data_IF_955906114140
#
_entry.id   IF_955906114140
#
_cell.length_a   1.000
_cell.length_b   1.000
_cell.length_c   1.000
_cell.angle_alpha   90.00
_cell.angle_beta   90.00
_cell.angle_gamma   90.00
#
_symmetry.space_group_name_H-M   'P 1'
#
loop_
_entity.id
_entity.type
_entity.pdbx_description
1 polymer ?
#
# COMPACT_ATOMS: atom_id res chain seq x y z
N UNK A 1 9.46 -4.60 -6.82
CA UNK A 1 9.08 -6.32 -6.95
C UNK A 1 10.22 -6.92 -7.80
N UNK A 2 10.39 -6.67 -8.51
CA UNK A 2 11.33 -6.93 -10.09
C UNK A 2 12.55 -7.18 -9.49
N UNK A 3 13.36 -5.74 -9.29
CA UNK A 3 14.92 -5.97 -8.37
C UNK A 3 14.54 -7.05 -7.21
N UNK A 4 13.88 -7.17 -6.87
CA UNK A 4 14.29 -8.01 -5.41
C UNK A 4 13.90 -9.26 -5.56
N UNK A 5 13.62 -9.90 -6.74
CA UNK A 5 12.97 -11.12 -7.19
C UNK A 5 14.10 -11.69 -8.56
N UNK A 6 14.98 -10.75 -9.10
CA UNK A 6 16.14 -11.04 -9.34
C UNK A 6 17.33 -11.28 -8.61
N UNK A 7 17.81 -10.19 -7.77
CA UNK A 7 18.35 -10.38 -6.72
C UNK A 7 18.31 -11.82 -6.11
N UNK A 8 17.30 -12.67 -5.30
CA UNK A 8 17.07 -13.48 -5.06
C UNK A 8 16.81 -14.64 -5.99
N UNK A 9 16.73 -14.52 -7.29
CA UNK A 9 17.08 -15.70 -8.37
C UNK A 9 18.71 -15.73 -8.57
N UNK A 10 19.25 -14.70 -8.43
CA UNK A 10 20.51 -14.66 -8.21
C UNK A 10 21.30 -15.55 -7.30
N UNK A 11 21.02 -15.41 -5.99
CA UNK A 11 21.40 -15.82 -4.41
C UNK A 11 21.40 -17.71 -5.10
N UNK A 12 19.71 -18.10 -4.82
CA UNK A 12 19.55 -18.82 -4.79
C UNK A 12 20.22 -19.91 -5.89
N UNK A 13 20.43 -19.21 -7.29
CA UNK A 13 21.12 -20.10 -8.41
C UNK A 13 22.69 -20.13 -7.72
N UNK A 14 23.70 -19.20 -7.61
CA UNK A 14 24.68 -18.85 -7.66
C UNK A 14 25.39 -19.30 -6.11
N UNK A 15 24.42 -19.20 -5.01
CA UNK A 15 25.11 -19.28 -3.67
C UNK A 15 24.37 -20.74 -2.97
N UNK A 16 22.97 -20.30 -2.75
CA UNK A 16 21.89 -21.72 -1.98
C UNK A 16 22.08 -23.02 -2.22
N UNK A 17 21.27 -23.21 -3.77
CA UNK A 17 21.26 -24.30 -4.44
C UNK A 17 22.87 -25.03 -4.47
N UNK A 18 23.73 -24.66 -4.97
CA UNK A 18 24.91 -25.43 -5.07
C UNK A 18 25.47 -25.44 -3.62
N UNK A 19 25.34 -24.97 -2.45
CA UNK A 19 26.03 -25.40 -1.23
C UNK A 19 24.64 -26.69 -0.59
N UNK A 20 23.66 -25.94 -1.16
CA UNK A 20 22.60 -27.57 -0.92
C UNK A 20 23.29 -28.78 -1.63
N UNK A 21 23.75 -28.65 -2.63
CA UNK A 21 24.15 -30.03 -3.89
C UNK A 21 25.03 -30.61 -2.99
N UNK A 22 25.92 -29.53 -2.60
CA UNK A 22 26.84 -30.74 -1.60
C UNK A 22 26.55 -31.80 -0.65
N UNK A 23 25.69 -31.79 -0.03
CA UNK A 23 25.03 -32.53 1.03
C UNK A 23 24.20 -33.31 0.67
N UNK A 24 23.00 -32.40 -0.50
CA UNK A 24 22.25 -33.80 -1.53
C UNK A 24 21.96 -33.19 -2.40
N UNK A 25 22.78 -33.86 -3.31
CA UNK A 25 22.58 -33.66 -4.92
C UNK A 25 21.37 -33.43 -6.24
N UNK A 26 20.33 -33.82 -5.36
CA UNK A 26 19.34 -34.21 -6.08
C UNK A 26 18.42 -32.59 -5.31
N UNK A 27 19.11 -32.04 -4.64
CA UNK A 27 18.60 -30.37 -4.12
C UNK A 27 17.81 -29.60 -5.15
N UNK A 28 16.56 -28.80 -5.02
CA UNK A 28 15.86 -27.88 -5.99
C UNK A 28 15.43 -27.27 -5.43
N UNK A 29 14.88 -26.08 -5.71
CA UNK A 29 14.47 -24.67 -5.30
C UNK A 29 13.78 -24.44 -6.57
N UNK A 30 12.44 -24.44 -6.03
CA UNK A 30 11.25 -24.06 -6.84
C UNK A 30 10.47 -22.51 -6.45
N UNK A 31 10.53 -21.71 -7.45
CA UNK A 31 9.94 -20.55 -6.93
C UNK A 31 8.62 -20.32 -7.24
N UNK A 32 7.38 -20.07 -6.74
CA UNK A 32 6.00 -19.68 -7.23
C UNK A 32 5.81 -18.27 -6.70
N UNK A 33 5.57 -17.57 -8.16
CA UNK A 33 5.23 -16.33 -7.47
C UNK A 33 3.42 -16.13 -7.16
N UNK A 34 2.87 -16.28 -6.36
CA UNK A 34 1.18 -16.48 -6.01
C UNK A 34 0.60 -15.39 -5.95
N UNK A 35 1.33 -14.13 -5.92
CA UNK A 35 0.62 -12.70 -6.07
C UNK A 35 1.89 -11.47 -5.74
N UNK A 36 1.74 -10.55 -6.63
CA UNK A 36 2.32 -9.03 -6.63
C UNK A 36 0.99 -8.27 -6.23
N UNK A 37 1.77 -7.22 -5.67
CA UNK A 37 1.09 -6.46 -5.02
C UNK A 37 1.72 -4.74 -5.64
N UNK A 38 1.67 -4.15 -6.82
CA UNK A 38 1.74 -2.57 -7.14
C UNK A 38 2.45 -1.83 -6.00
N UNK A 39 3.18 -1.44 -6.08
CA UNK A 39 3.79 -0.12 -4.88
C UNK A 39 2.61 0.89 -5.27
N UNK A 40 2.55 1.85 -4.19
CA UNK A 40 1.72 3.18 -4.16
C UNK A 40 2.64 4.49 -4.26
N UNK A 41 3.09 4.76 -5.05
CA UNK A 41 4.21 5.98 -5.68
C UNK A 41 3.24 7.57 -4.44
N UNK A 42 4.22 7.84 -3.95
CA UNK A 42 3.97 9.79 -3.44
C UNK A 42 3.84 10.31 -5.05
N UNK A 43 2.76 10.83 -5.06
CA UNK A 43 2.86 12.28 -6.35
C UNK A 43 2.88 13.40 -5.54
N UNK A 44 3.65 14.33 -6.33
CA UNK A 44 4.18 16.09 -5.63
C UNK A 44 2.27 16.20 -6.08
N UNK A 45 2.26 16.26 -6.94
CA UNK A 45 0.99 17.31 -7.50
C UNK A 45 -0.57 16.05 -8.07
N UNK A 46 -1.32 16.11 -6.87
CA UNK A 46 -2.76 15.49 -7.10
C UNK A 46 -3.78 15.96 -6.70
N UNK A 47 -4.47 16.01 -7.89
CA UNK A 47 -5.57 16.50 -7.47
C UNK A 47 -6.77 15.45 -6.02
N UNK A 48 -6.57 14.37 -5.98
CA UNK A 48 -7.01 13.80 -4.83
C UNK A 48 -6.47 14.00 -3.42
N UNK A 49 -5.35 14.11 -3.36
CA UNK A 49 -4.19 14.92 -2.46
C UNK A 49 -5.44 16.04 -1.82
N UNK A 50 -5.45 16.98 -3.34
CA UNK A 50 -5.65 18.51 -2.75
C UNK A 50 -7.10 18.57 -2.38
N UNK A 51 -7.89 17.63 -2.97
CA UNK A 51 -9.28 17.06 -2.73
C UNK A 51 -9.30 17.00 -0.85
N UNK A 52 -8.63 16.07 -0.61
CA UNK A 52 -8.79 15.56 0.73
C UNK A 52 -7.92 16.31 1.96
N UNK A 53 -7.01 17.00 1.53
CA UNK A 53 -6.45 18.14 2.09
C UNK A 53 -7.49 19.24 2.64
N UNK A 54 -8.18 19.81 1.50
CA UNK A 54 -9.33 20.95 1.64
C UNK A 54 -10.54 20.85 2.50
N UNK A 55 -11.11 18.84 2.66
CA UNK A 55 -12.23 18.51 3.25
C UNK A 55 -11.77 18.29 4.46
N UNK A 56 -10.30 18.13 4.71
CA UNK A 56 -10.02 16.88 6.26
C UNK A 56 -9.53 18.82 6.93
N UNK A 57 -8.58 19.41 6.63
CA UNK A 57 -7.69 20.82 7.10
C UNK A 57 -6.64 20.03 6.98
N UNK A 58 -6.53 18.90 6.96
CA UNK A 58 -4.82 18.24 7.45
C UNK A 58 -4.11 18.24 6.05
N UNK A 59 -2.82 18.66 6.11
CA UNK A 59 -1.94 18.68 5.01
C UNK A 59 -0.81 17.43 5.13
N UNK A 60 -0.80 16.51 6.58
CA UNK A 60 -0.09 15.89 6.42
C UNK A 60 0.18 15.13 5.39
N UNK A 61 1.01 14.12 4.73
CA UNK A 61 1.47 13.05 3.65
C UNK A 61 2.50 12.53 3.83
N UNK A 62 2.03 11.76 4.74
CA UNK A 62 2.74 10.39 5.39
C UNK A 62 2.50 9.07 3.99
N UNK A 63 4.34 8.43 4.03
CA UNK A 63 3.66 7.13 3.17
C UNK A 63 4.01 5.73 4.74
N UNK A 64 3.17 4.96 3.89
CA UNK A 64 3.05 3.72 4.89
C UNK A 64 3.39 2.47 4.47
N UNK A 65 3.83 1.77 5.00
CA UNK A 65 4.22 0.56 4.81
C UNK A 65 3.37 -0.76 4.68
N UNK A 66 2.23 -0.54 4.02
CA UNK A 66 0.84 -1.29 4.44
C UNK A 66 0.94 -1.92 2.22
N UNK A 67 0.00 -2.76 2.35
CA UNK A 67 -0.62 -3.19 1.06
C UNK A 67 -1.43 -2.46 0.63
N UNK A 68 -2.63 -1.80 -0.53
CA UNK A 68 -3.52 -1.06 -1.10
C UNK A 68 -3.23 -1.32 -2.38
N UNK A 69 -4.64 -1.36 -2.98
CA UNK A 69 -4.96 -1.32 -4.24
C UNK A 69 -5.02 -0.22 -5.30
N UNK A 70 -4.19 0.92 -4.07
CA UNK A 70 -4.35 2.12 -4.81
C UNK A 70 -3.34 2.34 -5.38
N UNK A 71 -2.07 1.77 -6.09
CA UNK A 71 -1.36 1.19 -6.46
C UNK A 71 -2.07 1.36 -8.13
N UNK A 72 -2.86 -0.16 -8.36
CA UNK A 72 -3.46 -0.19 -9.35
C UNK A 72 -4.39 0.81 -9.87
N UNK A 73 -5.01 1.59 -9.56
CA UNK A 73 -6.00 2.96 -9.78
C UNK A 73 -4.99 4.17 -10.58
N UNK A 74 -3.37 4.10 -9.46
CA UNK A 74 -2.43 5.38 -9.61
C UNK A 74 -1.45 4.53 -11.25
N UNK A 75 -1.57 3.14 -11.07
CA UNK A 75 -1.45 2.80 -12.80
C UNK A 75 -1.79 3.19 -13.79
N UNK A 76 -3.12 3.03 -13.98
CA UNK A 76 -3.88 3.54 -14.79
C UNK A 76 -4.33 4.89 -15.49
N UNK A 77 -3.60 5.95 -14.11
CA UNK A 77 -3.48 7.45 -14.74
C UNK A 77 -4.55 8.08 -13.78
N UNK A 78 -5.04 7.09 -12.66
CA UNK A 78 -6.35 7.64 -11.48
C UNK A 78 -5.51 8.66 -10.41
N UNK A 79 -5.72 10.42 -10.35
CA UNK A 79 -5.05 10.05 -9.29
C UNK A 79 -5.40 9.89 -7.64
N UNK A 80 -5.10 9.45 -6.94
CA UNK A 80 -5.22 8.63 -5.82
C UNK A 80 -4.96 9.18 -4.60
N UNK A 81 -5.23 8.77 -3.21
CA UNK A 81 -4.70 8.75 -2.36
C UNK A 81 -5.17 7.97 -1.32
N UNK A 82 -4.79 7.26 -0.13
CA UNK A 82 -5.67 6.69 0.91
C UNK A 82 -5.99 7.39 1.81
N UNK A 83 -7.29 7.51 2.11
CA UNK A 83 -7.46 8.67 3.06
C UNK A 83 -8.73 7.41 4.15
N UNK A 84 -8.90 7.48 5.35
CA UNK A 84 -9.65 6.84 6.60
C UNK A 84 -9.26 7.59 7.90
N UNK A 85 -10.31 7.08 8.71
CA UNK A 85 -10.26 7.60 9.99
C UNK A 85 -9.75 6.45 11.13
N UNK A 86 -9.20 6.80 11.96
CA UNK A 86 -8.22 6.02 13.06
C UNK A 86 -6.80 6.60 12.66
N UNK A 87 -5.93 5.76 13.81
CA UNK A 87 -4.35 5.89 13.48
C UNK A 87 -4.28 4.79 12.86
N UNK A 88 -2.92 4.27 11.96
CA UNK A 88 -2.43 3.12 11.37
C UNK A 88 -1.82 2.52 12.95
N UNK A 89 -1.37 3.34 13.42
CA UNK A 89 -0.57 2.59 15.04
C UNK A 89 -1.82 1.65 15.45
N UNK A 90 -2.90 1.12 14.73
CA UNK A 90 -3.63 0.78 15.74
C UNK A 90 -3.62 -0.40 15.00
N UNK A 91 -3.50 -0.49 13.72
CA UNK A 91 -3.81 -1.50 12.97
C UNK A 91 -2.91 -2.72 12.93
N UNK A 92 -3.63 -3.85 13.02
CA UNK A 92 -2.82 -5.27 13.44
C UNK A 92 -2.32 -5.53 14.77
N UNK A 93 -2.93 -4.85 15.61
CA UNK A 93 -3.01 -4.84 17.22
C UNK A 93 -3.93 -5.61 17.84
N UNK A 94 -3.86 -6.26 18.73
CA UNK A 94 -4.66 -7.10 19.76
C UNK A 94 -5.30 -5.70 20.24
N UNK A 95 -6.46 -6.38 19.95
CA UNK A 95 -7.55 -5.11 21.17
C UNK A 95 -7.75 -3.98 19.31
N UNK A 96 -7.76 -3.58 18.42
CA UNK A 96 -7.72 -2.82 17.93
C UNK A 96 -9.06 -2.21 17.89
N UNK A 97 -8.84 -0.79 17.88
CA UNK A 97 -10.24 0.25 18.17
C UNK A 97 -10.27 1.08 17.25
N UNK A 98 -11.49 1.86 17.10
CA UNK A 98 -11.53 3.08 16.70
C UNK A 98 -12.17 3.78 17.54
N UNK A 99 -11.80 5.46 17.66
CA UNK A 99 -12.40 6.38 18.18
C UNK A 99 -13.72 6.70 18.03
N UNK A 100 -15.17 6.81 18.52
CA UNK A 100 -16.28 6.94 17.78
C UNK A 100 -15.62 8.63 17.07
N UNK A 101 -15.06 9.77 17.76
CA UNK A 101 -15.25 10.85 17.20
C UNK A 101 -14.23 10.47 15.85
N UNK A 102 -13.34 9.80 15.44
CA UNK A 102 -12.84 9.59 14.39
C UNK A 102 -13.76 8.96 13.27
N UNK A 103 -14.55 8.22 13.66
CA UNK A 103 -16.12 7.87 12.83
C UNK A 103 -17.09 8.64 12.41
N UNK A 104 -17.28 9.93 13.41
CA UNK A 104 -17.89 11.12 13.40
C UNK A 104 -17.37 12.25 12.17
N UNK A 105 -15.98 12.26 11.60
CA UNK A 105 -15.00 12.82 11.37
C UNK A 105 -14.90 12.49 9.70
N UNK A 106 -14.98 11.35 9.38
CA UNK A 106 -15.08 10.46 8.49
C UNK A 106 -16.53 10.62 7.72
N UNK A 107 -17.52 9.98 8.42
CA UNK A 107 -18.98 10.96 8.03
C UNK A 107 -19.26 12.46 7.42
N UNK A 108 -18.65 13.23 8.09
CA UNK A 108 -18.36 14.64 7.68
C UNK A 108 -17.86 14.95 6.18
N UNK A 109 -16.56 13.80 6.24
CA UNK A 109 -15.79 14.12 5.31
C UNK A 109 -16.60 13.37 4.15
N UNK A 110 -16.85 12.35 4.30
CA UNK A 110 -17.79 11.36 3.31
C UNK A 110 -18.92 12.56 2.49
N UNK A 111 -19.22 13.30 3.15
CA UNK A 111 -20.60 14.33 3.09
C UNK A 111 -20.08 15.28 2.81
N UNK A 112 -18.84 15.62 2.59
CA UNK A 112 -18.03 16.67 1.41
C UNK A 112 -17.73 16.26 0.73
N UNK A 113 -16.91 15.30 0.57
CA UNK A 113 -16.82 14.24 -1.25
C UNK A 113 -18.08 14.32 -1.83
N UNK A 114 -19.33 13.94 -1.16
CA UNK A 114 -20.54 13.99 -1.95
C UNK A 114 -21.33 14.93 -2.36
N UNK A 115 -20.98 16.05 -1.98
CA UNK A 115 -21.18 17.19 -2.23
C UNK A 115 -20.56 17.95 -3.13
N UNK A 116 -19.45 17.60 -3.28
CA UNK A 116 -18.31 18.00 -4.59
C UNK A 116 -18.51 17.19 -5.96
N UNK A 117 -18.78 16.30 -5.62
CA UNK A 117 -18.85 15.19 -6.35
C UNK A 117 -20.67 15.43 -7.54
N UNK A 118 -21.42 15.82 -6.49
CA UNK A 118 -22.83 16.79 -6.96
C UNK A 118 -22.88 17.73 -7.87
N UNK A 119 -21.85 18.63 -7.55
CA UNK A 119 -21.39 20.01 -8.22
C UNK A 119 -20.71 20.13 -9.51
N UNK A 120 -20.16 19.38 -9.75
CA UNK A 120 -19.74 19.11 -11.06
C UNK A 120 -20.38 18.36 -11.94
#
# INVERSE_FOLDING_TARGET
GEFVNQEMDKYVKEILLPEMKKTFPKSNIKKEVIGEIIGFNKVEKSEAVNLICNLTGDNSRDVVSFGTEAGLFQEIGISTVVCGPGSIEQAHKVDEFIKLEELKKCLKFLDGVRKKSILN
#
